data_IF_403750905042
#
_entry.id   IF_403750905042
#
_cell.length_a   1.000
_cell.length_b   1.000
_cell.length_c   1.000
_cell.angle_alpha   90.00
_cell.angle_beta   90.00
_cell.angle_gamma   90.00
#
_symmetry.space_group_name_H-M   'P 1'
#
loop_
_entity.id
_entity.type
_entity.pdbx_description
1 polymer ?
#
# COMPACT_ATOMS: atom_id res chain seq x y z
N UNK A 1 7.54 15.50 -8.41
CA UNK A 1 8.37 14.84 -8.10
C UNK A 1 9.97 14.97 -8.06
N UNK A 2 10.77 15.13 -7.03
CA UNK A 2 11.94 15.37 -6.94
C UNK A 2 12.73 13.89 -7.84
N UNK A 3 13.94 14.70 -8.54
CA UNK A 3 14.53 13.43 -9.16
C UNK A 3 14.91 12.30 -8.52
N UNK A 4 15.84 12.81 -7.57
CA UNK A 4 16.21 11.81 -6.35
C UNK A 4 15.38 10.53 -6.36
N UNK A 5 14.10 10.90 -5.96
CA UNK A 5 13.11 9.84 -6.08
C UNK A 5 12.76 9.00 -7.06
N UNK A 6 13.53 9.15 -8.12
CA UNK A 6 12.44 8.43 -9.91
C UNK A 6 12.97 6.96 -9.76
N UNK A 7 14.34 6.28 -8.89
CA UNK A 7 14.39 5.00 -8.89
C UNK A 7 13.34 4.18 -8.33
N UNK A 8 12.78 4.87 -7.14
CA UNK A 8 11.56 4.28 -6.34
C UNK A 8 10.44 4.26 -6.70
N UNK A 9 10.15 5.10 -7.55
CA UNK A 9 8.31 5.21 -8.06
C UNK A 9 8.56 4.40 -9.67
N UNK A 10 7.40 3.42 -9.02
CA UNK A 10 7.04 2.40 -10.04
C UNK A 10 5.47 2.93 -10.42
N UNK A 11 5.71 2.70 -11.94
CA UNK A 11 4.22 2.33 -12.30
C UNK A 11 3.40 1.06 -12.16
N UNK A 12 2.36 0.96 -12.21
CA UNK A 12 1.89 -0.53 -11.61
C UNK A 12 1.77 -1.62 -12.61
N UNK A 13 1.91 -1.39 -13.47
CA UNK A 13 2.58 -2.04 -14.30
C UNK A 13 4.42 -2.20 -14.03
N UNK A 14 5.04 -2.07 -13.42
CA UNK A 14 6.21 -2.40 -13.17
C UNK A 14 6.68 -2.73 -11.43
N UNK A 15 5.54 -2.96 -11.33
CA UNK A 15 5.29 -3.80 -9.80
C UNK A 15 5.75 -5.15 -9.95
N UNK A 16 6.02 -5.72 -8.88
CA UNK A 16 7.14 -6.90 -8.57
C UNK A 16 5.74 -7.84 -8.76
N UNK A 17 6.02 -9.17 -9.30
CA UNK A 17 5.08 -10.06 -9.41
C UNK A 17 4.03 -9.86 -8.49
N UNK A 18 4.82 -10.24 -7.00
CA UNK A 18 4.52 -10.73 -6.05
C UNK A 18 2.55 -9.76 -5.50
N UNK A 19 3.70 -8.62 -5.87
CA UNK A 19 2.82 -7.12 -5.58
C UNK A 19 1.56 -7.26 -6.19
N UNK A 20 1.82 -7.44 -7.65
CA UNK A 20 0.67 -7.35 -8.37
C UNK A 20 -0.37 -8.30 -8.32
N UNK A 21 0.31 -10.10 -7.78
CA UNK A 21 -0.56 -10.86 -7.08
C UNK A 21 -1.67 -10.31 -6.15
N UNK A 22 -0.79 -9.55 -4.99
CA UNK A 22 -1.73 -9.28 -3.79
C UNK A 22 -2.85 -8.26 -4.35
N UNK A 23 -2.31 -7.00 -5.16
CA UNK A 23 -3.30 -6.05 -5.41
C UNK A 23 -3.92 -6.36 -6.31
N UNK A 24 -4.00 -7.43 -7.23
CA UNK A 24 -5.43 -8.14 -7.69
C UNK A 24 -6.14 -9.35 -6.99
N UNK A 25 -5.80 -9.83 -5.66
CA UNK A 25 -6.44 -10.22 -5.23
C UNK A 25 -6.96 -9.47 -4.01
N UNK A 26 -6.48 -8.59 -3.73
CA UNK A 26 -7.23 -7.22 -2.23
C UNK A 26 -8.37 -6.75 -3.81
N UNK A 27 -8.36 -6.25 -4.96
CA UNK A 27 -9.01 -5.87 -5.33
C UNK A 27 -10.16 -6.81 -5.85
N UNK A 28 -10.76 -7.87 -6.40
CA UNK A 28 -10.99 -8.68 -6.10
C UNK A 28 -12.48 -8.89 -5.25
N UNK A 29 -11.75 -8.17 -4.02
CA UNK A 29 -12.63 -8.49 -2.22
C UNK A 29 -13.17 -7.10 -2.00
N UNK A 30 -12.56 -5.99 -2.25
CA UNK A 30 -13.41 -4.55 -1.78
C UNK A 30 -14.32 -4.41 -2.31
N UNK A 31 -15.20 -3.49 -1.78
CA UNK A 31 -16.34 -3.20 -2.10
C UNK A 31 -16.23 -1.57 -2.77
N UNK A 32 -15.35 -1.01 -2.39
CA UNK A 32 -14.66 0.42 -3.21
C UNK A 32 -13.64 0.32 -3.95
N UNK A 33 -14.01 0.59 -4.86
CA UNK A 33 -13.16 0.30 -6.11
C UNK A 33 -12.58 1.67 -6.40
N UNK A 34 -13.01 2.41 -6.00
CA UNK A 34 -12.27 4.09 -5.89
C UNK A 34 -11.04 4.16 -4.96
N UNK A 35 -10.54 3.38 -4.09
CA UNK A 35 -9.19 2.35 -3.63
C UNK A 35 -7.89 2.59 -4.58
N UNK A 36 -7.20 2.36 -3.74
CA UNK A 36 -5.92 1.56 -3.64
C UNK A 36 -5.11 1.28 -2.94
N UNK A 37 -4.10 0.39 -3.39
CA UNK A 37 -2.77 0.29 -2.87
C UNK A 37 -2.04 1.25 -1.86
N UNK A 38 -1.68 1.70 -0.47
CA UNK A 38 -1.00 2.68 0.18
C UNK A 38 0.10 3.13 -0.80
N UNK A 39 0.52 4.57 -0.21
CA UNK A 39 1.21 5.51 -1.18
C UNK A 39 2.26 4.80 -1.12
N UNK A 40 2.65 4.38 -0.05
CA UNK A 40 4.35 3.60 -0.02
C UNK A 40 4.69 2.18 0.25
N UNK A 41 5.20 1.46 -0.44
CA UNK A 41 5.42 0.28 -0.36
C UNK A 41 6.59 -0.22 -0.36
N UNK A 42 7.55 -0.54 1.20
CA UNK A 42 8.88 -1.29 1.37
C UNK A 42 8.92 -2.07 1.47
N UNK A 43 9.69 -3.11 0.85
CA UNK A 43 9.67 -4.31 1.32
C UNK A 43 11.49 -4.95 1.00
N UNK A 44 12.10 -5.44 1.60
CA UNK A 44 13.30 -6.50 1.26
C UNK A 44 13.24 -7.72 0.19
N UNK A 45 14.30 -7.61 -0.39
CA UNK A 45 13.72 -8.45 -1.83
C UNK A 45 14.25 -10.09 -1.70
N UNK A 46 15.01 -9.83 -0.32
CA UNK A 46 15.13 -11.53 -0.06
C UNK A 46 13.83 -11.62 0.77
N UNK A 47 12.93 -11.15 1.11
CA UNK A 47 11.93 -11.69 1.98
C UNK A 47 10.85 -10.32 1.57
N UNK A 48 10.24 -10.62 0.16
CA UNK A 48 9.53 -9.81 0.05
C UNK A 48 8.30 -9.55 0.47
N UNK A 49 7.23 -10.01 0.64
CA UNK A 49 6.09 -10.90 1.40
C UNK A 49 5.99 -10.50 2.96
N UNK A 50 6.95 -10.99 3.53
CA UNK A 50 6.86 -11.29 4.94
C UNK A 50 7.14 -10.00 5.55
N UNK A 51 8.60 -9.42 4.72
CA UNK A 51 9.09 -8.19 5.51
C UNK A 51 8.08 -6.58 4.71
N UNK A 52 7.63 -6.89 3.76
CA UNK A 52 6.41 -5.65 3.15
C UNK A 52 6.01 -4.88 3.92
N UNK A 53 6.00 -3.05 4.25
CA UNK A 53 5.04 -2.27 4.71
C UNK A 53 4.67 -1.41 3.68
N UNK A 54 3.59 -1.55 4.26
CA UNK A 54 2.60 -0.56 3.37
C UNK A 54 2.35 0.64 4.05
N UNK A 55 2.72 2.10 3.74
CA UNK A 55 2.91 3.01 4.70
C UNK A 55 1.67 4.23 3.49
N UNK A 56 0.54 4.52 4.46
CA UNK A 56 -0.65 5.51 3.82
C UNK A 56 0.09 6.78 4.55
N UNK A 57 0.17 8.05 3.31
CA UNK A 57 0.74 9.11 3.46
C UNK A 57 -0.68 9.93 4.04
N UNK A 58 -0.75 10.80 5.15
CA UNK A 58 -1.93 11.38 5.56
C UNK A 58 -1.52 13.29 6.10
N UNK A 59 -2.06 13.86 5.71
CA UNK A 59 -1.96 15.30 6.45
C UNK A 59 -2.11 15.38 7.56
N UNK A 60 -2.48 16.64 8.46
CA UNK A 60 -2.20 16.98 9.58
C UNK A 60 -3.69 16.80 10.18
N UNK A 61 -4.73 16.88 9.49
CA UNK A 61 -6.16 16.87 9.71
C UNK A 61 -7.14 15.65 8.66
N UNK A 62 -6.40 15.18 7.52
CA UNK A 62 -6.77 13.89 6.54
C UNK A 62 -7.09 12.88 6.87
N UNK A 63 -8.83 13.02 7.32
CA UNK A 63 -9.38 11.08 7.74
C UNK A 63 -9.06 10.29 6.66
N UNK A 64 -8.89 8.96 7.25
CA UNK A 64 -9.52 7.76 6.64
C UNK A 64 -10.17 8.03 5.78
N UNK A 65 -10.34 7.82 4.07
CA UNK A 65 -11.99 7.31 3.28
C UNK A 65 -11.93 5.90 3.49
N UNK A 66 -13.40 5.71 3.31
CA UNK A 66 -13.87 4.41 3.57
C UNK A 66 -13.16 3.27 2.21
N UNK A 67 -12.77 4.06 1.16
CA UNK A 67 -11.90 2.92 0.43
C UNK A 67 -10.69 2.64 0.79
N UNK A 68 -10.03 3.40 1.86
CA UNK A 68 -8.90 3.08 2.14
C UNK A 68 -8.69 1.90 3.39
N UNK A 69 -10.19 2.34 4.43
CA UNK A 69 -9.83 1.39 5.13
C UNK A 69 -10.67 -0.02 5.00
N UNK A 70 -11.36 0.13 3.56
CA UNK A 70 -12.19 -1.38 2.72
C UNK A 70 -10.41 -1.99 2.36
N UNK A 71 -9.78 -1.46 1.55
CA UNK A 71 -8.58 -2.01 1.15
C UNK A 71 -7.38 -2.51 2.66
N UNK A 72 -7.61 -1.71 3.54
CA UNK A 72 -6.96 -2.40 4.77
C UNK A 72 -7.03 -3.74 5.41
N UNK A 73 -8.70 -3.50 5.39
CA UNK A 73 -9.37 -4.93 5.74
C UNK A 73 -9.38 -6.16 5.04
N UNK A 74 -9.58 -6.03 2.98
CA UNK A 74 -9.23 -6.88 2.81
C UNK A 74 -7.72 -7.61 2.61
N UNK A 75 -6.77 -6.26 2.73
CA UNK A 75 -5.20 -6.50 2.93
C UNK A 75 -4.85 -7.86 4.43
N UNK A 76 -5.53 -7.96 5.21
CA UNK A 76 -5.46 -8.37 6.58
C UNK A 76 -6.07 -9.76 6.21
N UNK A 77 -7.03 -9.76 5.52
CA UNK A 77 -8.02 -10.88 5.00
C UNK A 77 -6.99 -11.83 3.96
N UNK A 78 -6.22 -11.11 2.88
CA UNK A 78 -5.02 -11.65 2.24
C UNK A 78 -3.79 -11.76 2.39
N UNK A 79 -3.79 -12.20 4.23
CA UNK A 79 -2.56 -12.17 4.55
C UNK A 79 -1.74 -11.58 5.16
N UNK A 80 -2.14 -10.24 4.89
CA UNK A 80 -0.73 -8.89 5.21
C UNK A 80 -1.23 -8.81 6.78
N UNK A 81 0.02 -8.58 7.70
CA UNK A 81 -0.40 -8.55 8.89
C UNK A 81 -0.41 -7.12 9.29
N UNK A 82 -0.83 -7.04 10.48
CA UNK A 82 -1.44 -5.56 11.03
C UNK A 82 -0.02 -4.63 11.51
N UNK A 83 1.58 -5.65 11.63
CA UNK A 83 2.66 -4.61 11.42
C UNK A 83 3.22 -4.34 10.55
N UNK A 84 3.10 -4.59 9.51
CA UNK A 84 3.06 -4.58 8.14
C UNK A 84 2.40 -3.50 7.51
N UNK A 85 1.52 -2.83 8.04
CA UNK A 85 0.61 -1.34 7.86
C UNK A 85 1.03 -0.21 9.35
N UNK A 86 1.66 0.76 8.48
CA UNK A 86 1.88 2.28 8.79
C UNK A 86 0.87 3.62 8.53
N UNK A 87 1.33 4.55 9.05
CA UNK A 87 0.93 5.69 8.54
C UNK A 87 1.67 6.65 9.07
N UNK A 88 2.02 7.41 7.58
CA UNK A 88 2.53 8.56 8.17
C UNK A 88 2.16 9.62 7.85
N UNK A 89 2.17 10.87 9.27
CA UNK A 89 1.57 12.50 9.22
C UNK A 89 2.30 12.95 8.38
N UNK A 90 2.37 13.90 7.37
CA UNK A 90 3.05 14.90 7.09
C UNK A 90 2.90 16.05 7.57
N UNK A 91 3.52 16.78 8.46
CA UNK A 91 4.17 17.77 8.90
C UNK A 91 3.48 19.08 8.48
N UNK A 92 3.64 19.20 7.39
CA UNK A 92 2.91 20.29 6.20
C UNK A 92 2.65 20.27 5.40
#
# INVERSE_FOLDING_TARGET
MPEIWRPWVLSVAELPDWLRRLEKAIRAVIRCQNGGMPDVVAWDDGNSIHSALFVECKGPKEGFREAQEDWVWAALESGVRPDQIAVSVRPF
#
